data_IF_607732331902
#
_entry.id   IF_607732331902
#
_cell.length_a   1.000
_cell.length_b   1.000
_cell.length_c   1.000
_cell.angle_alpha   90.00
_cell.angle_beta   90.00
_cell.angle_gamma   90.00
#
_symmetry.space_group_name_H-M   'P 1'
#
loop_
_entity.id
_entity.type
_entity.pdbx_description
1 polymer ?
#
# COMPACT_ATOMS: atom_id res chain seq x y z
N UNK A 1 23.96 -15.36 25.78
CA UNK A 1 23.42 -16.29 24.72
C UNK A 1 21.89 -16.07 25.64
N UNK A 2 20.94 -15.57 24.17
CA UNK A 2 19.47 -14.93 24.60
C UNK A 2 18.43 -15.75 23.91
N UNK A 3 18.51 -17.13 23.67
CA UNK A 3 17.63 -17.84 22.96
C UNK A 3 16.84 -18.82 23.56
N UNK A 4 15.93 -18.87 24.62
CA UNK A 4 15.24 -19.65 24.83
C UNK A 4 14.10 -18.74 25.30
N UNK A 5 13.43 -17.71 24.96
CA UNK A 5 12.41 -17.57 25.94
C UNK A 5 11.12 -17.41 24.45
N UNK A 6 10.41 -18.16 24.50
CA UNK A 6 8.92 -18.40 23.58
C UNK A 6 8.56 -17.33 23.89
N UNK A 7 8.14 -16.43 24.85
CA UNK A 7 7.05 -15.45 25.04
C UNK A 7 7.65 -14.47 23.59
N UNK A 8 8.66 -14.07 23.73
CA UNK A 8 8.75 -13.38 22.22
C UNK A 8 8.59 -13.54 20.70
N UNK A 9 8.02 -14.77 20.88
CA UNK A 9 8.01 -15.05 19.28
C UNK A 9 6.57 -15.15 18.84
N UNK A 10 5.85 -15.06 20.37
CA UNK A 10 4.08 -14.45 19.85
C UNK A 10 3.84 -13.07 19.97
N UNK A 11 4.96 -12.11 20.72
CA UNK A 11 4.87 -10.97 20.86
C UNK A 11 5.32 -10.33 19.53
N UNK A 12 5.76 -10.56 18.44
CA UNK A 12 6.27 -9.92 16.94
C UNK A 12 5.50 -10.31 16.36
N UNK A 13 4.62 -10.66 16.14
CA UNK A 13 3.42 -10.67 14.87
C UNK A 13 2.61 -10.04 15.07
N UNK A 14 2.34 -9.35 16.34
CA UNK A 14 1.24 -8.44 16.67
C UNK A 14 1.58 -7.08 16.04
N UNK A 15 2.82 -6.78 16.67
CA UNK A 15 3.58 -5.53 16.19
C UNK A 15 3.26 -5.31 14.67
N UNK A 16 3.93 -6.43 13.83
CA UNK A 16 3.93 -6.82 12.41
C UNK A 16 2.70 -6.16 11.75
N UNK A 17 1.51 -6.62 12.66
CA UNK A 17 0.00 -6.31 12.26
C UNK A 17 0.32 -4.89 11.94
N UNK A 18 0.02 -4.06 13.33
CA UNK A 18 -0.17 -2.91 13.21
C UNK A 18 0.69 -1.76 12.38
N UNK A 19 1.83 -2.35 12.35
CA UNK A 19 2.78 -1.12 11.27
C UNK A 19 2.45 -1.26 10.07
N UNK A 20 1.83 -2.36 9.23
CA UNK A 20 1.23 -2.72 7.97
C UNK A 20 -0.15 -2.27 7.92
N UNK A 21 -0.71 -2.00 8.68
CA UNK A 21 -2.57 -1.03 9.10
C UNK A 21 -1.78 0.05 9.14
N UNK A 22 -1.06 0.73 9.94
CA UNK A 22 -0.74 2.28 9.51
C UNK A 22 0.09 2.84 8.39
N UNK A 23 0.27 1.88 7.36
CA UNK A 23 1.39 2.04 6.41
C UNK A 23 0.35 2.04 5.47
N UNK A 24 -0.63 1.74 5.41
CA UNK A 24 -1.90 1.44 4.17
C UNK A 24 -2.57 2.36 4.69
N UNK A 25 -2.58 2.72 6.09
CA UNK A 25 -3.57 3.93 6.30
C UNK A 25 -2.41 5.33 5.82
N UNK A 26 -1.31 5.42 5.46
CA UNK A 26 -0.34 6.49 5.09
C UNK A 26 -0.46 6.62 3.77
N UNK A 27 -0.83 5.40 3.44
CA UNK A 27 -0.65 5.15 1.65
C UNK A 27 -1.85 5.53 1.37
N UNK A 28 -2.91 5.33 2.15
CA UNK A 28 -4.41 5.79 1.58
C UNK A 28 -4.50 7.38 1.74
N UNK A 29 -4.22 7.53 2.80
CA UNK A 29 -3.65 9.03 3.19
C UNK A 29 -3.12 9.71 1.71
N UNK A 30 -2.03 9.56 1.37
CA UNK A 30 -1.49 10.22 0.54
C UNK A 30 -2.31 10.13 -0.71
N UNK A 31 -2.71 8.62 -1.31
CA UNK A 31 -3.55 8.54 -2.63
C UNK A 31 -5.16 9.59 -2.47
N UNK A 32 -5.35 9.49 -0.84
CA UNK A 32 -6.55 10.48 -0.94
C UNK A 32 -6.22 11.90 -1.10
N UNK A 33 -5.13 12.56 -0.89
CA UNK A 33 -4.44 13.99 -1.01
C UNK A 33 -4.81 13.97 -2.70
N UNK A 34 -3.79 13.01 -3.23
CA UNK A 34 -3.93 13.43 -4.78
C UNK A 34 -4.80 13.09 -5.45
N UNK A 35 -6.13 12.45 -5.23
CA UNK A 35 -7.16 11.61 -5.35
C UNK A 35 -8.16 12.73 -6.45
N UNK A 36 -8.46 14.00 -6.02
CA UNK A 36 -9.11 15.17 -6.84
C UNK A 36 -8.13 15.46 -7.22
N UNK A 37 -6.60 15.82 -7.41
CA UNK A 37 -5.69 16.67 -8.15
C UNK A 37 -5.07 15.72 -9.62
N UNK A 38 -5.11 14.49 -9.13
CA UNK A 38 -3.94 13.55 -10.41
C UNK A 38 -5.20 12.27 -10.61
N UNK A 39 -5.47 11.35 -9.85
CA UNK A 39 -6.51 10.43 -10.12
C UNK A 39 -8.07 10.93 -10.72
N UNK A 40 -8.58 11.55 -10.10
CA UNK A 40 -10.23 12.05 -10.62
C UNK A 40 -9.81 13.03 -11.92
N UNK A 41 -8.56 13.78 -12.20
CA UNK A 41 -8.34 14.57 -13.43
C UNK A 41 -8.85 14.41 -14.68
N UNK A 42 -9.18 14.94 -15.31
CA UNK A 42 -9.40 14.06 -16.96
C UNK A 42 -8.40 14.71 -17.93
N UNK A 43 -7.66 15.49 -17.19
CA UNK A 43 -6.80 16.13 -18.19
C UNK A 43 -5.55 15.32 -18.33
N UNK A 44 -5.16 14.55 -16.96
CA UNK A 44 -3.82 13.97 -16.88
C UNK A 44 -4.02 12.37 -17.55
N UNK A 45 -3.01 12.21 -18.30
CA UNK A 45 -2.82 10.92 -19.08
C UNK A 45 -2.69 9.73 -17.81
N UNK A 46 -3.60 8.15 -18.40
CA UNK A 46 -3.93 7.06 -16.97
C UNK A 46 -2.40 6.73 -16.60
N UNK A 47 -1.05 7.19 -18.48
CA UNK A 47 0.35 6.64 -18.14
C UNK A 47 0.89 7.45 -16.31
N UNK A 48 0.43 8.68 -16.83
CA UNK A 48 0.98 10.04 -15.74
C UNK A 48 0.74 9.67 -14.24
N UNK A 49 -0.64 9.24 -14.08
CA UNK A 49 -1.58 9.00 -13.07
C UNK A 49 -0.73 7.69 -12.18
N UNK A 50 -0.69 6.40 -13.22
CA UNK A 50 0.15 5.25 -12.76
C UNK A 50 1.86 5.92 -12.38
N UNK A 51 2.31 6.30 -13.21
CA UNK A 51 3.89 6.80 -12.39
C UNK A 51 3.64 7.53 -10.83
N UNK A 52 2.79 8.54 -11.00
CA UNK A 52 2.73 9.21 -9.51
C UNK A 52 2.11 7.79 -8.51
N UNK A 53 1.60 7.58 -9.03
CA UNK A 53 0.87 6.41 -7.83
C UNK A 53 2.21 5.00 -7.51
N UNK A 54 3.23 4.61 -8.38
CA UNK A 54 4.15 3.66 -8.55
C UNK A 54 5.50 5.18 -7.69
N UNK A 55 5.70 6.32 -7.40
CA UNK A 55 6.61 7.38 -6.95
C UNK A 55 5.43 7.58 -5.69
N UNK A 56 4.51 6.92 -5.27
CA UNK A 56 3.70 7.99 -4.27
C UNK A 56 3.53 6.96 -2.81
N UNK A 57 3.50 5.88 -3.54
CA UNK A 57 2.31 4.51 -3.33
C UNK A 57 3.47 3.20 -3.03
N UNK A 58 4.48 3.51 -3.89
CA UNK A 58 5.37 2.17 -4.28
C UNK A 58 6.50 2.14 -2.79
N UNK A 59 7.00 3.33 -2.54
CA UNK A 59 7.68 3.77 -1.59
C UNK A 59 7.30 3.75 -0.10
N UNK A 60 6.43 4.05 -0.01
CA UNK A 60 4.66 3.45 1.37
C UNK A 60 4.81 2.44 1.89
N UNK A 61 5.04 1.54 0.58
CA UNK A 61 4.58 0.18 1.01
C UNK A 61 5.92 -0.65 1.08
N UNK A 62 7.15 -0.08 0.10
CA UNK A 62 8.21 -0.91 0.08
C UNK A 62 8.87 -0.66 0.92
N UNK A 63 9.45 0.14 1.54
CA UNK A 63 10.02 0.94 2.77
C UNK A 63 9.95 0.19 4.36
N UNK A 64 9.60 -1.13 4.01
CA UNK A 64 9.78 -1.83 5.15
C UNK A 64 9.35 -3.38 4.48
N UNK A 65 9.02 -3.76 3.43
CA UNK A 65 9.14 -4.72 3.17
C UNK A 65 10.37 -5.94 2.73
N UNK A 66 11.44 -5.05 2.90
CA UNK A 66 13.43 -5.90 2.82
C UNK A 66 13.08 -6.83 4.15
N UNK A 67 12.20 -7.02 5.77
CA UNK A 67 11.94 -7.69 6.73
C UNK A 67 11.00 -8.38 6.48
N UNK A 68 10.45 -8.74 5.29
CA UNK A 68 8.67 -9.23 6.00
C UNK A 68 8.30 -10.50 5.28
N UNK A 69 9.28 -10.77 4.46
CA UNK A 69 9.35 -12.27 3.64
C UNK A 69 8.87 -13.21 4.01
N UNK A 70 8.46 -13.27 5.33
CA UNK A 70 7.78 -14.80 6.10
C UNK A 70 6.19 -14.63 6.27
N UNK A 71 5.83 -13.58 5.97
CA UNK A 71 3.98 -13.83 5.80
C UNK A 71 3.56 -13.27 5.15
N UNK A 72 2.71 -14.45 4.08
CA UNK A 72 1.67 -14.58 3.01
C UNK A 72 0.40 -13.52 3.37
N UNK A 73 -0.06 -13.29 4.84
CA UNK A 73 -1.23 -12.81 5.00
C UNK A 73 -1.44 -11.63 4.90
N UNK A 74 0.41 -11.23 5.43
CA UNK A 74 0.49 -9.46 5.03
C UNK A 74 0.66 -8.94 3.73
N UNK A 75 1.30 -10.35 2.87
CA UNK A 75 1.40 -9.53 0.93
C UNK A 75 0.05 -9.66 0.77
N UNK A 76 -1.04 -10.39 0.85
CA UNK A 76 -2.10 -10.42 0.22
C UNK A 76 -2.81 -9.17 0.71
N UNK A 77 -2.84 -8.64 1.98
CA UNK A 77 -3.40 -7.28 2.14
C UNK A 77 -2.99 -5.88 1.40
N UNK A 78 -1.73 -6.06 1.33
CA UNK A 78 -1.36 -5.06 0.25
C UNK A 78 -1.37 -5.06 -1.33
N UNK A 79 -1.07 -6.42 -1.52
CA UNK A 79 -2.09 -6.61 -2.53
C UNK A 79 -3.83 -6.07 -2.91
N UNK A 80 -4.44 -6.30 -2.07
CA UNK A 80 -5.72 -6.40 -1.73
C UNK A 80 -6.15 -4.66 -2.34
N UNK A 81 -5.30 -4.18 -1.43
CA UNK A 81 -5.10 -2.54 -1.21
C UNK A 81 -4.67 -2.10 -2.71
N UNK A 82 -3.83 -2.75 -3.45
CA UNK A 82 -2.93 -2.26 -4.81
C UNK A 82 -4.01 -2.51 -5.32
N UNK A 83 -4.69 -3.68 -5.56
CA UNK A 83 -5.54 -3.42 -7.02
C UNK A 83 -6.76 -3.06 -6.55
N UNK A 84 -7.31 -2.50 -5.04
CA UNK A 84 -8.22 -1.63 -4.94
C UNK A 84 -8.17 -0.74 -5.57
N UNK A 85 -6.76 0.07 -5.06
CA UNK A 85 -6.28 1.54 -5.81
C UNK A 85 -6.57 1.28 -7.58
N UNK A 86 -5.57 0.71 -8.47
CA UNK A 86 -5.59 0.56 -9.38
C UNK A 86 -7.25 0.40 -10.07
N UNK A 87 -8.04 -0.47 -9.42
CA UNK A 87 -9.74 -0.48 -10.05
C UNK A 87 -10.44 0.89 -10.00
N UNK A 88 -9.88 2.03 -8.77
CA UNK A 88 -10.01 3.06 -8.72
C UNK A 88 -9.79 4.31 -9.69
N UNK A 89 -7.95 4.05 -10.15
CA UNK A 89 -7.91 4.76 -11.27
C UNK A 89 -8.34 4.28 -12.85
N UNK A 90 -7.94 3.15 -13.11
CA UNK A 90 -8.48 2.48 -14.10
C UNK A 90 -10.29 3.07 -14.48
N UNK A 91 -11.00 2.98 -13.26
CA UNK A 91 -12.68 3.25 -13.56
C UNK A 91 -12.68 4.32 -14.08
N UNK A 92 -12.10 5.73 -13.52
CA UNK A 92 -12.07 6.55 -13.63
C UNK A 92 -11.70 6.69 -15.35
N UNK A 93 -11.03 5.91 -15.77
CA UNK A 93 -10.54 6.51 -17.01
C UNK A 93 -11.52 5.71 -18.07
N UNK A 94 -12.20 4.81 -18.17
CA UNK A 94 -14.04 4.42 -18.57
C UNK A 94 -14.96 5.55 -18.97
N UNK A 95 -15.34 6.49 -17.79
CA UNK A 95 -16.19 7.34 -18.21
C UNK A 95 -16.02 8.32 -18.85
N UNK A 96 -14.30 8.05 -19.33
CA UNK A 96 -14.03 9.49 -19.90
C UNK A 96 -14.03 9.44 -21.24
N UNK A 97 -14.54 8.28 -21.98
CA UNK A 97 -14.31 7.65 -23.29
C UNK A 97 -15.95 7.52 -23.77
#
# INVERSE_FOLDING_TARGET
>A
MWITSPTLAVFFPQELSLMIHHRIGCASGAFARLRKRVFEDRDIQTKTKLLVYEAVVLPSLLYGAESWTTYSRHMKALEQYHQRCLRKILRNSWEDR
#
